data_IF_124578321091
#
_entry.id   IF_124578321091
#
_cell.length_a   1.000
_cell.length_b   1.000
_cell.length_c   1.000
_cell.angle_alpha   90.00
_cell.angle_beta   90.00
_cell.angle_gamma   90.00
#
_symmetry.space_group_name_H-M   'P 1'
#
loop_
_entity.id
_entity.type
_entity.pdbx_description
1 polymer ?
#
# COMPACT_ATOMS: atom_id res chain seq x y z
N UNK A 1 9.40 16.07 -3.25
CA UNK A 1 10.87 14.33 -3.06
C UNK A 1 9.85 14.12 -2.06
N UNK A 2 10.38 12.87 -2.07
CA UNK A 2 10.14 11.32 -1.00
C UNK A 2 10.07 12.27 0.24
N UNK A 3 11.09 12.72 0.70
CA UNK A 3 11.55 12.95 1.75
C UNK A 3 10.30 14.31 2.63
N UNK A 4 9.85 15.66 1.39
CA UNK A 4 8.69 16.26 1.75
C UNK A 4 7.74 15.42 2.43
N UNK A 5 7.42 14.03 1.63
CA UNK A 5 5.84 13.29 1.59
C UNK A 5 6.30 13.03 2.97
N UNK A 6 7.12 12.46 3.55
CA UNK A 6 7.46 11.49 4.96
C UNK A 6 6.85 12.57 5.67
N UNK A 7 7.86 13.48 5.69
CA UNK A 7 7.59 14.68 6.46
C UNK A 7 6.13 14.98 6.99
N UNK A 8 5.50 15.14 5.21
CA UNK A 8 4.08 15.77 5.91
C UNK A 8 3.81 14.42 6.36
N UNK A 9 3.47 13.44 6.72
CA UNK A 9 2.41 12.49 6.86
C UNK A 9 2.93 11.84 8.15
N UNK A 10 4.45 12.06 8.83
CA UNK A 10 4.60 11.77 10.17
C UNK A 10 3.72 13.42 11.06
N UNK A 11 4.11 14.56 10.22
CA UNK A 11 3.18 15.36 11.01
C UNK A 11 1.64 15.17 10.98
N UNK A 12 1.43 14.87 10.51
CA UNK A 12 -0.42 14.57 9.97
C UNK A 12 -1.00 13.75 10.71
N UNK A 13 -0.05 12.74 11.08
CA UNK A 13 -0.22 11.29 11.77
C UNK A 13 0.17 11.80 13.45
N UNK A 14 0.81 12.65 13.77
CA UNK A 14 1.17 12.90 15.09
C UNK A 14 0.37 14.34 15.63
N UNK A 15 0.08 15.16 14.92
CA UNK A 15 -1.11 16.12 14.97
C UNK A 15 -2.70 15.98 15.07
N UNK A 16 -2.85 15.16 14.19
CA UNK A 16 -4.28 14.60 14.38
C UNK A 16 -4.62 14.41 15.61
N UNK A 17 -6.52 14.53 15.33
CA UNK A 17 -6.78 14.14 16.49
C UNK A 17 -6.93 12.77 17.17
N UNK A 18 -6.77 12.07 15.95
CA UNK A 18 -7.29 10.90 15.98
C UNK A 18 -6.05 10.09 16.63
N UNK A 19 -6.15 9.22 17.32
CA UNK A 19 -4.76 8.52 18.29
C UNK A 19 -4.84 6.76 17.55
N UNK A 20 -3.79 7.03 17.19
CA UNK A 20 -3.34 5.36 16.75
C UNK A 20 -3.12 4.79 17.57
N UNK A 21 -2.89 3.19 17.44
CA UNK A 21 -2.74 1.75 18.08
C UNK A 21 -1.18 1.67 17.71
N UNK A 22 -0.60 1.99 17.01
CA UNK A 22 0.53 1.78 16.47
C UNK A 22 1.87 3.27 16.58
N UNK A 23 2.57 3.25 16.54
CA UNK A 23 3.72 4.23 16.71
C UNK A 23 4.06 4.46 15.33
N UNK A 24 4.80 5.73 15.24
CA UNK A 24 5.22 7.00 14.32
C UNK A 24 6.52 6.89 14.67
N UNK A 25 7.66 7.25 14.47
CA UNK A 25 8.67 8.06 14.30
C UNK A 25 8.98 9.42 14.33
N UNK A 26 8.95 9.91 15.72
CA UNK A 26 9.03 11.55 16.27
C UNK A 26 9.94 12.53 15.16
N UNK A 27 9.43 13.56 14.66
CA UNK A 27 10.07 14.31 13.20
C UNK A 27 11.00 15.08 14.30
N UNK A 28 12.29 15.02 13.80
CA UNK A 28 12.67 16.15 14.63
C UNK A 28 13.22 17.13 14.23
N UNK A 29 13.75 17.21 13.10
CA UNK A 29 14.19 18.22 12.35
C UNK A 29 14.41 17.84 10.73
N UNK A 30 13.48 18.66 10.04
CA UNK A 30 13.41 18.71 8.43
C UNK A 30 14.08 19.78 7.92
N UNK A 31 15.40 19.25 6.71
CA UNK A 31 15.78 20.43 5.93
C UNK A 31 15.71 19.89 4.28
N UNK A 32 16.59 20.65 3.35
CA UNK A 32 16.17 20.05 2.18
C UNK A 32 16.54 18.55 1.69
N UNK A 33 17.56 18.40 2.40
CA UNK A 33 18.25 17.20 2.02
C UNK A 33 18.07 16.31 3.02
N UNK A 34 17.68 16.23 4.26
CA UNK A 34 17.57 14.78 5.06
C UNK A 34 16.35 15.31 6.09
N UNK A 35 15.82 14.36 6.69
CA UNK A 35 15.21 14.37 7.50
C UNK A 35 15.82 13.35 8.60
N UNK A 36 15.62 14.15 9.92
CA UNK A 36 15.78 13.17 10.91
C UNK A 36 14.55 13.13 12.10
N UNK A 37 14.64 12.02 12.58
CA UNK A 37 13.80 11.29 13.22
C UNK A 37 14.17 10.73 14.34
N UNK A 38 13.32 10.17 15.57
CA UNK A 38 13.59 9.41 16.83
C UNK A 38 13.34 7.92 16.37
N UNK A 39 14.78 7.66 16.91
CA UNK A 39 15.23 5.84 16.18
C UNK A 39 14.20 5.52 17.39
N UNK A 40 12.96 4.59 17.31
CA UNK A 40 12.32 3.62 17.54
C UNK A 40 13.24 2.45 18.54
N UNK A 41 12.56 2.36 19.70
CA UNK A 41 13.30 0.88 20.38
C UNK A 41 12.62 -0.36 19.95
N UNK A 42 13.59 -1.09 19.52
CA UNK A 42 12.53 -2.32 18.65
C UNK A 42 13.40 -3.47 18.90
N UNK A 43 13.34 -4.64 19.04
CA UNK A 43 13.29 -5.87 18.99
C UNK A 43 13.06 -6.87 17.87
N UNK A 44 13.09 -5.73 16.55
CA UNK A 44 13.26 -6.03 15.18
C UNK A 44 12.00 -5.89 14.45
N UNK A 45 12.03 -6.73 13.56
CA UNK A 45 10.41 -6.41 12.45
C UNK A 45 9.22 -7.83 12.91
N UNK A 46 8.20 -7.33 12.46
CA UNK A 46 6.99 -8.09 12.75
C UNK A 46 7.18 -9.10 10.99
N UNK A 47 7.71 -10.11 11.31
CA UNK A 47 7.63 -10.88 10.26
C UNK A 47 6.37 -11.54 9.52
N UNK A 48 5.51 -11.52 10.50
CA UNK A 48 3.93 -12.38 10.33
C UNK A 48 2.83 -11.25 10.45
N UNK A 49 2.16 -11.23 9.23
CA UNK A 49 0.83 -10.25 9.54
C UNK A 49 0.06 -10.83 10.87
N UNK A 50 -0.37 -10.56 11.75
CA UNK A 50 -1.22 -10.23 13.00
C UNK A 50 -2.31 -9.00 13.02
N UNK A 51 -3.09 -9.12 14.10
CA UNK A 51 -4.13 -8.63 14.72
C UNK A 51 -3.61 -7.49 14.85
N UNK A 52 -2.15 -6.67 15.16
CA UNK A 52 -1.67 -5.46 15.05
C UNK A 52 -2.04 -4.66 14.33
N UNK A 53 -1.53 -5.00 12.97
CA UNK A 53 -1.58 -5.11 11.48
C UNK A 53 -2.99 -4.58 10.81
N UNK A 54 -3.64 -5.57 11.29
CA UNK A 54 -5.38 -5.38 11.09
C UNK A 54 -6.15 -4.20 11.42
N UNK A 55 -5.41 -4.04 13.05
CA UNK A 55 -5.77 -3.02 13.70
C UNK A 55 -5.56 -1.21 12.96
N UNK A 56 -3.99 -1.29 12.95
CA UNK A 56 -3.47 0.24 12.09
C UNK A 56 -4.06 0.15 11.19
N UNK A 57 -4.00 -0.83 10.37
CA UNK A 57 -4.77 -0.56 8.65
C UNK A 57 -6.52 -0.15 8.61
N UNK A 58 -7.04 -0.40 9.77
CA UNK A 58 -8.67 -0.11 10.54
C UNK A 58 -8.56 1.12 10.41
N UNK A 59 -7.43 1.57 11.29
CA UNK A 59 -7.22 3.04 11.75
C UNK A 59 -6.95 3.99 10.83
N UNK A 60 -5.95 3.48 9.75
CA UNK A 60 -5.50 4.28 8.85
C UNK A 60 -6.59 4.62 7.64
N UNK A 61 -7.18 3.72 7.61
CA UNK A 61 -8.65 3.51 6.55
C UNK A 61 -9.69 4.27 7.17
N UNK A 62 -9.86 4.20 8.32
CA UNK A 62 -11.38 5.17 9.10
C UNK A 62 -10.52 6.82 9.15
N UNK A 63 -9.11 6.89 8.98
CA UNK A 63 -8.64 8.02 9.41
C UNK A 63 -9.56 9.17 8.03
N UNK A 64 -9.32 8.64 7.03
CA UNK A 64 -9.50 9.60 5.90
C UNK A 64 -10.64 9.32 5.08
N UNK A 65 -11.56 8.02 5.96
CA UNK A 65 -12.06 7.55 4.75
C UNK A 65 -13.15 8.17 3.32
N UNK A 66 -13.12 7.87 2.11
CA UNK A 66 -14.30 8.43 1.24
C UNK A 66 -14.80 7.50 0.42
N UNK A 67 -15.95 7.80 -0.20
CA UNK A 67 -16.57 6.52 -1.23
C UNK A 67 -16.81 7.58 -2.15
N UNK A 68 -15.91 6.96 -3.37
CA UNK A 68 -16.45 7.43 -4.45
C UNK A 68 -16.31 6.04 -5.90
N UNK A 69 -16.48 6.86 -7.16
CA UNK A 69 -16.61 5.65 -8.45
C UNK A 69 -15.10 4.97 -8.33
N UNK A 70 -15.17 3.93 -9.20
CA UNK A 70 -13.41 3.51 -9.02
C UNK A 70 -13.07 4.28 -10.34
N UNK A 71 -14.28 5.10 -11.32
CA UNK A 71 -13.46 5.90 -12.43
C UNK A 71 -13.12 7.81 -12.03
N UNK A 72 -13.65 7.90 -10.38
CA UNK A 72 -12.90 9.31 -10.13
C UNK A 72 -11.76 9.00 -9.60
N UNK A 73 -11.06 7.55 -9.32
CA UNK A 73 -9.91 7.69 -8.86
C UNK A 73 -8.04 8.47 -9.06
N UNK A 74 -8.04 8.95 -8.75
CA UNK A 74 -6.65 10.13 -8.97
C UNK A 74 -5.63 9.68 -10.05
N UNK A 75 -5.68 8.19 -9.75
CA UNK A 75 -4.26 7.47 -10.02
C UNK A 75 -4.84 7.11 -11.36
N UNK A 76 -5.82 6.98 -11.70
CA UNK A 76 -6.11 6.39 -13.19
C UNK A 76 -5.25 6.85 -14.50
N UNK A 77 -4.82 8.10 -14.52
CA UNK A 77 -4.25 8.88 -15.90
C UNK A 77 -2.82 8.49 -14.75
N UNK A 78 -2.27 8.32 -13.83
CA UNK A 78 -1.11 8.17 -13.69
C UNK A 78 -0.51 6.63 -13.72
N UNK A 79 -1.62 6.16 -14.08
CA UNK A 79 -1.68 4.42 -14.44
C UNK A 79 -1.31 4.57 -16.06
N UNK A 80 -2.33 4.89 -16.07
CA UNK A 80 -2.34 4.87 -18.31
C UNK A 80 -1.38 5.62 -18.59
N UNK A 81 -0.66 6.45 -18.33
CA UNK A 81 0.56 7.14 -18.84
C UNK A 81 2.15 6.24 -18.34
N UNK A 82 2.25 5.86 -17.02
CA UNK A 82 3.19 4.57 -17.40
C UNK A 82 2.98 3.21 -17.74
N UNK A 83 1.93 2.75 -17.74
CA UNK A 83 1.66 1.59 -18.73
C UNK A 83 1.87 2.37 -20.35
N UNK A 84 1.51 3.37 -20.96
CA UNK A 84 1.81 3.68 -22.01
C UNK A 84 3.32 3.98 -22.33
N UNK A 85 3.90 4.61 -21.98
CA UNK A 85 5.35 4.77 -21.73
C UNK A 85 5.95 3.55 -21.38
N UNK A 86 5.82 2.43 -20.67
CA UNK A 86 5.94 0.86 -20.72
C UNK A 86 5.99 0.17 -21.86
N UNK A 87 5.13 0.64 -22.92
CA UNK A 87 4.36 -0.20 -23.98
C UNK A 87 5.64 0.43 -25.16
N UNK A 88 6.15 1.56 -25.40
CA UNK A 88 7.21 2.21 -26.12
C UNK A 88 8.59 1.89 -25.79
N UNK A 89 8.89 1.39 -24.33
CA UNK A 89 10.56 0.91 -24.14
C UNK A 89 10.24 -0.51 -23.87
N UNK A 90 11.88 -0.99 -24.84
CA UNK A 90 11.98 -2.55 -24.68
C UNK A 90 13.12 -2.17 -23.33
N UNK A 91 12.41 -3.36 -22.59
CA UNK A 91 13.69 -3.39 -21.42
C UNK A 91 13.96 -4.89 -21.21
N UNK A 92 15.16 -5.71 -21.47
CA UNK A 92 15.25 -6.42 -21.33
C UNK A 92 14.90 -7.75 -20.73
N UNK A 93 14.71 -7.31 -19.37
CA UNK A 93 13.69 -8.08 -17.88
C UNK A 93 12.85 -7.51 -17.87
N UNK A 94 11.49 -7.21 -18.67
CA UNK A 94 10.13 -6.70 -18.68
C UNK A 94 9.95 -7.48 -20.13
N UNK A 95 8.86 -8.75 -20.20
CA UNK A 95 7.88 -9.46 -21.06
C UNK A 95 7.14 -8.30 -22.04
N UNK A 96 7.29 -8.33 -23.33
CA UNK A 96 6.92 -7.49 -24.44
C UNK A 96 4.88 -7.78 -24.05
N UNK A 97 4.52 -8.51 -23.23
CA UNK A 97 3.19 -9.12 -23.33
C UNK A 97 2.72 -7.97 -21.78
N UNK A 98 3.68 -7.41 -20.69
CA UNK A 98 3.54 -7.11 -19.81
C UNK A 98 2.07 -6.15 -19.90
N UNK A 99 3.17 -5.17 -20.24
CA UNK A 99 2.02 -3.74 -20.66
C UNK A 99 0.83 -3.82 -21.34
N UNK A 100 0.98 -5.00 -22.74
CA UNK A 100 -0.24 -5.24 -22.89
C UNK A 100 -1.45 -5.72 -22.09
N UNK A 101 -0.90 -6.26 -21.30
CA UNK A 101 -1.68 -7.55 -20.41
C UNK A 101 -2.07 -6.38 -19.46
N UNK A 102 -1.39 -5.35 -18.56
CA UNK A 102 -1.79 -4.06 -17.96
C UNK A 102 -3.06 -3.16 -18.76
N UNK A 103 -2.87 -2.74 -19.77
CA UNK A 103 -3.97 -2.03 -20.26
C UNK A 103 -4.93 -2.98 -20.90
N UNK A 104 -5.06 -3.84 -20.75
CA UNK A 104 -6.36 -5.32 -21.33
C UNK A 104 -6.75 -5.11 -19.72
N UNK A 105 -6.59 -5.23 -18.71
CA UNK A 105 -7.06 -5.13 -17.15
C UNK A 105 -7.02 -4.03 -17.09
N UNK A 106 -7.22 -2.69 -17.51
CA UNK A 106 -7.57 -1.47 -17.15
C UNK A 106 -8.86 -0.75 -17.88
N UNK A 107 -8.43 -2.05 -19.31
CA UNK A 107 -9.79 -1.48 -20.01
C UNK A 107 -11.44 -2.36 -19.44
N UNK A 108 -11.10 -3.14 -18.82
CA UNK A 108 -12.29 -4.68 -18.52
C UNK A 108 -12.61 -3.84 -17.23
N UNK A 109 -12.23 -2.87 -16.71
CA UNK A 109 -12.47 -2.64 -15.15
C UNK A 109 -13.30 -2.16 -15.07
N UNK A 110 -14.88 -2.44 -14.78
CA UNK A 110 -15.74 -1.13 -14.79
C UNK A 110 -15.33 0.05 -13.37
N UNK A 111 -15.78 1.16 -14.18
CA UNK A 111 -15.65 2.63 -13.34
C UNK A 111 -16.69 2.85 -12.71
N UNK A 112 -17.85 2.35 -12.74
CA UNK A 112 -19.54 2.69 -12.12
C UNK A 112 -19.32 2.30 -10.85
N UNK A 113 -18.76 1.09 -10.49
CA UNK A 113 -19.03 0.71 -9.03
C UNK A 113 -18.07 1.84 -8.11
N UNK A 114 -18.91 2.11 -6.76
CA UNK A 114 -18.46 3.20 -5.49
C UNK A 114 -17.36 2.13 -4.81
N UNK A 115 -16.54 2.48 -4.52
CA UNK A 115 -15.23 1.94 -3.51
C UNK A 115 -15.08 2.96 -2.17
N UNK A 116 -14.70 1.98 -1.55
CA UNK A 116 -14.07 2.77 -0.01
C UNK A 116 -12.57 2.89 -0.64
N UNK A 117 -11.62 4.70 -0.10
CA UNK A 117 -10.84 4.99 -0.39
C UNK A 117 -10.30 5.49 1.10
N UNK A 118 -8.92 5.44 1.42
CA UNK A 118 -8.58 5.87 2.61
C UNK A 118 -6.84 6.19 2.35
N UNK A 119 -6.64 6.38 3.79
CA UNK A 119 -4.78 6.84 3.53
C UNK A 119 -3.96 5.12 3.34
N UNK A 120 -3.31 5.11 2.63
CA UNK A 120 -2.29 3.89 2.31
C UNK A 120 -0.87 4.49 3.19
N UNK A 121 0.08 3.71 3.74
CA UNK A 121 1.12 3.34 4.10
C UNK A 121 2.05 3.61 2.40
N UNK A 122 1.96 2.70 1.62
CA UNK A 122 2.04 2.72 0.08
C UNK A 122 3.73 1.82 0.27
N UNK A 123 3.57 1.76 1.13
CA UNK A 123 5.12 0.41 1.43
C UNK A 123 4.89 -0.40 2.78
N UNK A 124 3.77 -0.82 2.88
CA UNK A 124 3.22 -1.40 4.03
C UNK A 124 3.83 -2.67 4.08
N UNK A 125 5.19 -2.80 4.53
CA UNK A 125 5.93 -4.44 4.29
C UNK A 125 6.51 -5.18 5.79
N UNK A 126 6.92 -6.40 5.74
CA UNK A 126 7.54 -6.86 7.03
C UNK A 126 8.97 -6.27 7.39
N UNK A 127 9.20 -5.69 6.78
CA UNK A 127 10.60 -4.44 6.89
C UNK A 127 10.39 -3.62 7.46
N UNK A 128 9.03 -2.77 7.05
CA UNK A 128 8.69 -1.52 7.73
C UNK A 128 7.54 -1.59 9.17
N UNK A 129 7.62 -2.50 9.47
CA UNK A 129 7.07 -2.54 10.66
C UNK A 129 7.49 -3.55 11.52
N UNK A 130 7.89 -3.06 12.66
CA UNK A 130 8.71 -2.51 14.08
C UNK A 130 8.02 -3.42 15.12
N UNK A 131 8.18 -4.45 16.17
CA UNK A 131 7.99 -5.08 17.17
C UNK A 131 8.79 -4.13 18.47
N UNK A 132 8.28 -3.11 18.44
CA UNK A 132 8.68 -2.29 20.12
C UNK A 132 8.85 -3.38 21.16
N UNK A 133 9.73 -2.67 22.11
CA UNK A 133 9.99 -3.08 23.54
C UNK A 133 8.68 -3.76 24.39
N UNK A 134 7.81 -2.57 24.10
CA UNK A 134 6.21 -2.81 24.81
C UNK A 134 5.37 -3.80 23.78
N UNK A 135 5.93 -4.10 22.76
CA UNK A 135 5.16 -5.27 21.96
C UNK A 135 4.21 -4.57 21.36
N UNK A 136 4.34 -3.30 20.91
CA UNK A 136 3.52 -2.69 20.21
C UNK A 136 4.31 -2.51 18.96
N UNK A 137 2.98 -2.16 17.61
CA UNK A 137 3.34 -2.26 15.90
C UNK A 137 4.12 -0.46 16.09
N UNK A 138 5.20 -0.78 15.58
CA UNK A 138 5.97 0.90 15.25
C UNK A 138 6.19 1.07 13.71
N UNK A 139 5.83 1.75 12.87
CA UNK A 139 5.82 1.63 11.66
C UNK A 139 6.54 3.28 10.79
N UNK A 140 7.32 3.18 10.10
CA UNK A 140 8.37 3.37 9.66
C UNK A 140 8.38 3.65 8.02
N UNK A 141 9.14 4.62 7.70
CA UNK A 141 9.28 4.66 6.12
C UNK A 141 8.29 4.98 5.37
N UNK A 142 7.48 6.33 5.61
CA UNK A 142 6.29 7.01 5.21
C UNK A 142 6.50 7.61 3.77
N UNK A 143 7.49 7.72 3.20
CA UNK A 143 8.07 8.19 1.92
C UNK A 143 6.77 8.15 0.50
N UNK A 144 6.18 7.14 0.76
CA UNK A 144 5.13 6.43 0.03
C UNK A 144 3.63 6.83 0.43
N UNK A 145 3.45 7.29 1.70
CA UNK A 145 2.15 7.39 2.22
C UNK A 145 1.44 8.01 0.87
N UNK A 146 0.08 7.83 0.99
CA UNK A 146 -0.71 8.57 -0.32
C UNK A 146 -2.04 8.60 0.68
N UNK A 147 -3.03 9.46 0.34
CA UNK A 147 -4.01 9.84 0.56
C UNK A 147 -5.24 9.04 -0.24
N UNK A 148 -6.09 9.13 -0.39
CA UNK A 148 -7.13 8.29 -2.07
C UNK A 148 -6.61 7.42 -2.41
N UNK A 149 -6.33 6.30 -1.52
CA UNK A 149 -5.90 5.01 -2.29
C UNK A 149 -7.19 3.72 -1.49
N UNK A 150 -7.47 2.73 -2.91
CA UNK A 150 -8.61 2.24 -2.42
C UNK A 150 -8.11 1.24 -1.18
N UNK A 151 -9.10 1.19 -0.62
CA UNK A 151 -8.42 0.22 1.02
C UNK A 151 -8.34 -1.09 0.97
N UNK A 152 -7.79 -1.19 1.75
CA UNK A 152 -6.75 -3.15 1.51
C UNK A 152 -5.55 -2.63 0.93
N UNK A 153 -5.25 -1.81 0.48
CA UNK A 153 -3.40 -1.54 -0.64
C UNK A 153 -2.48 -2.15 0.21
N UNK A 154 -2.33 -1.64 1.72
CA UNK A 154 -1.24 -2.16 2.48
C UNK A 154 -1.48 -3.58 2.25
N UNK A 155 -2.77 -4.19 2.92
CA UNK A 155 -2.52 -5.25 3.32
C UNK A 155 -2.41 -6.24 1.92
N UNK A 156 -2.61 -6.11 0.84
CA UNK A 156 -1.91 -6.79 -0.54
C UNK A 156 -0.43 -6.58 0.20
N UNK A 157 -0.47 -5.25 -0.12
CA UNK A 157 1.37 -5.04 -0.33
C UNK A 157 2.17 -5.94 0.51
N UNK A 158 1.55 -6.13 1.82
CA UNK A 158 2.53 -6.41 2.80
C UNK A 158 2.51 -8.25 2.90
N UNK A 159 1.58 -8.77 2.19
CA UNK A 159 0.93 -10.37 1.59
C UNK A 159 1.74 -10.42 0.15
N UNK A 160 2.29 -9.83 -0.85
CA UNK A 160 2.80 -9.61 -2.07
C UNK A 160 4.21 -9.47 -1.79
N UNK A 161 4.45 -8.42 -1.16
CA UNK A 161 5.66 -8.05 -1.00
C UNK A 161 6.50 -9.60 -0.28
N UNK A 162 6.08 -9.69 0.29
CA UNK A 162 6.46 -11.06 1.91
C UNK A 162 6.73 -12.31 0.71
N UNK A 163 5.15 -12.77 0.18
CA UNK A 163 5.53 -13.69 -0.71
C UNK A 163 6.71 -13.75 -2.32
N UNK A 164 6.44 -12.70 -2.65
CA UNK A 164 7.70 -12.09 -3.82
C UNK A 164 8.74 -12.80 -3.71
N UNK A 165 9.03 -11.47 -2.37
CA UNK A 165 10.78 -11.22 -2.04
C UNK A 165 11.40 -11.83 -1.40
N UNK A 166 10.58 -12.83 -0.02
CA UNK A 166 11.58 -13.17 1.10
C UNK A 166 10.80 -14.86 0.95
N UNK A 167 9.94 -15.07 0.52
CA UNK A 167 9.41 -16.61 0.61
C UNK A 167 9.24 -17.39 -0.42
N UNK A 168 9.32 -16.50 -1.70
CA UNK A 168 9.81 -16.72 -3.54
C UNK A 168 8.55 -17.88 -3.33
N UNK A 169 7.06 -17.80 -3.55
CA UNK A 169 5.70 -18.44 -3.69
C UNK A 169 5.39 -17.78 -4.66
N UNK A 170 5.22 -19.10 -5.48
CA UNK A 170 4.17 -18.51 -6.92
C UNK A 170 2.91 -17.64 -6.56
N UNK A 171 2.53 -16.98 -7.59
CA UNK A 171 1.45 -16.36 -6.94
C UNK A 171 0.09 -16.77 -6.75
N UNK A 172 -0.03 -18.21 -7.43
CA UNK A 172 -1.58 -19.29 -6.66
C UNK A 172 -1.29 -19.10 -5.73
N UNK A 173 -0.19 -19.47 -4.74
CA UNK A 173 -0.11 -19.98 -3.12
C UNK A 173 -0.24 -18.39 -2.36
N UNK A 174 0.12 -17.24 -2.73
CA UNK A 174 -0.13 -16.22 -2.54
C UNK A 174 -1.33 -15.71 -2.29
N UNK A 175 -2.06 -15.72 -3.95
CA UNK A 175 -3.42 -15.72 -4.03
C UNK A 175 -4.11 -16.81 -2.95
N UNK A 176 -4.32 -17.58 -2.64
CA UNK A 176 -4.82 -18.49 -1.81
C UNK A 176 -4.74 -18.03 -0.13
N UNK A 177 -3.19 -17.79 0.12
CA UNK A 177 -2.76 -17.41 1.48
C UNK A 177 -3.90 -15.87 1.52
N UNK A 178 -3.81 -14.82 0.76
CA UNK A 178 -4.87 -13.90 1.14
C UNK A 178 -6.12 -14.09 1.31
N UNK A 179 -6.88 -14.80 0.26
CA UNK A 179 -8.32 -15.24 0.48
C UNK A 179 -8.25 -16.10 1.87
N UNK A 180 -7.29 -16.66 2.70
CA UNK A 180 -8.00 -17.51 2.82
C UNK A 180 -7.64 -17.04 4.77
N UNK A 181 -6.96 -15.28 4.50
CA UNK A 181 -6.45 -14.45 5.66
C UNK A 181 -7.54 -13.36 5.85
N UNK A 182 -8.56 -13.68 4.93
CA UNK A 182 -9.71 -12.62 4.82
C UNK A 182 -10.66 -12.86 4.95
N UNK A 183 -11.06 -13.58 6.49
CA UNK A 183 -12.11 -13.08 7.09
C UNK A 183 -13.68 -12.53 6.96
N UNK A 184 -14.60 -12.86 7.49
CA UNK A 184 -15.61 -11.53 7.66
C UNK A 184 -14.98 -10.22 8.64
N UNK A 185 -14.56 -10.66 9.21
CA UNK A 185 -13.86 -9.62 10.48
C UNK A 185 -13.01 -8.80 9.91
N UNK A 186 -11.57 -9.61 8.76
CA UNK A 186 -10.72 -8.76 8.28
C UNK A 186 -10.98 -7.74 7.66
N UNK A 187 -11.96 -8.95 6.61
CA UNK A 187 -12.55 -7.51 5.55
C UNK A 187 -13.69 -6.33 6.18
N UNK A 188 -14.26 -6.50 7.12
CA UNK A 188 -14.67 -5.46 7.97
C UNK A 188 -13.85 -4.39 8.02
N UNK A 189 -12.63 -5.06 8.61
CA UNK A 189 -11.56 -4.02 9.30
C UNK A 189 -11.35 -3.40 8.11
N UNK A 190 -10.55 -4.04 6.96
CA UNK A 190 -9.76 -3.04 5.97
C UNK A 190 -10.97 -2.75 5.16
N UNK A 191 -12.24 -3.05 4.75
CA UNK A 191 -12.73 -2.77 3.87
C UNK A 191 -14.06 -1.80 4.27
N UNK A 192 -14.87 -2.12 5.45
CA UNK A 192 -15.57 -1.30 5.95
C UNK A 192 -16.69 -2.13 6.12
N UNK A 193 -17.12 -3.33 5.21
CA UNK A 193 -17.89 -4.24 5.49
C UNK A 193 -18.00 -5.99 4.99
N UNK A 194 -18.34 -6.80 5.68
CA UNK A 194 -17.73 -8.14 5.12
C UNK A 194 -18.12 -8.62 3.69
N UNK A 195 -19.35 -8.22 3.27
CA UNK A 195 -19.54 -8.24 1.70
C UNK A 195 -19.08 -7.10 0.35
N UNK A 196 -17.33 -7.15 0.73
CA UNK A 196 -16.70 -6.73 0.06
C UNK A 196 -16.37 -7.32 -1.81
N UNK A 197 -16.04 -7.04 -2.34
CA UNK A 197 -15.93 -7.14 -3.80
C UNK A 197 -14.17 -7.11 -3.73
N UNK A 198 -13.61 -8.00 -3.04
CA UNK A 198 -11.86 -8.26 -2.47
C UNK A 198 -10.85 -8.32 -4.33
N UNK A 199 -11.62 -9.14 -4.81
CA UNK A 199 -10.86 -8.98 -5.95
C UNK A 199 -10.72 -7.96 -6.89
N UNK A 200 -11.62 -7.17 -6.77
CA UNK A 200 -11.80 -5.83 -7.64
C UNK A 200 -10.44 -4.95 -7.10
N UNK A 201 -10.62 -4.65 -5.40
CA UNK A 201 -9.56 -3.77 -4.68
C UNK A 201 -8.21 -4.91 -4.88
N UNK A 202 -7.84 -5.86 -4.76
CA UNK A 202 -6.78 -6.67 -5.34
C UNK A 202 -6.02 -6.19 -6.76
N UNK A 203 -7.07 -5.87 -7.88
CA UNK A 203 -6.59 -5.54 -9.31
C UNK A 203 -6.46 -4.19 -9.24
N UNK A 204 -6.84 -3.40 -8.63
CA UNK A 204 -6.57 -1.60 -8.24
C UNK A 204 -5.54 -1.77 -8.03
N UNK A 205 -5.13 -2.56 -6.51
CA UNK A 205 -3.69 -2.55 -5.97
C UNK A 205 -2.54 -3.26 -7.08
N UNK A 206 -2.64 -4.35 -7.84
CA UNK A 206 -1.99 -4.79 -8.72
C UNK A 206 -1.71 -3.82 -10.22
N UNK A 207 -2.67 -2.88 -10.73
CA UNK A 207 -2.45 -2.05 -11.62
C UNK A 207 -1.94 -0.60 -11.06
N UNK A 208 -1.90 -0.70 -10.50
CA UNK A 208 -1.28 0.54 -9.68
C UNK A 208 0.34 0.57 -9.06
N UNK A 209 0.51 -1.10 -8.66
CA UNK A 209 1.73 -1.15 -7.85
C UNK A 209 2.62 -1.54 -9.33
N UNK A 210 2.11 -2.55 -9.94
CA UNK A 210 2.78 -3.20 -10.98
C UNK A 210 3.35 -1.81 -12.27
N UNK A 211 2.56 -1.19 -12.65
CA UNK A 211 2.77 0.45 -13.37
C UNK A 211 3.55 1.00 -12.58
N UNK A 212 3.24 1.33 -11.79
CA UNK A 212 4.68 2.16 -11.05
C UNK A 212 6.32 1.62 -10.62
N UNK A 213 6.01 0.36 -10.05
CA UNK A 213 7.54 -0.54 -9.99
C UNK A 213 7.89 -0.46 -11.02
N UNK A 214 7.28 -0.89 -12.31
CA UNK A 214 7.84 -1.72 -13.78
C UNK A 214 8.53 0.21 -14.43
N UNK A 215 7.92 1.53 -14.02
CA UNK A 215 7.97 2.53 -14.76
C UNK A 215 9.46 2.94 -13.69
N UNK A 216 9.90 2.33 -12.92
CA UNK A 216 11.41 2.91 -12.06
C UNK A 216 12.44 2.21 -12.98
N UNK A 217 12.02 0.72 -13.41
CA UNK A 217 13.26 0.05 -13.99
C UNK A 217 13.31 0.90 -15.75
N UNK A 218 12.48 2.09 -16.44
CA UNK A 218 12.81 1.99 -17.70
C UNK A 218 13.80 3.31 -17.44
N UNK A 219 13.93 4.01 -16.10
CA UNK A 219 15.09 5.05 -16.02
C UNK A 219 16.82 4.35 -15.63
N UNK A 220 16.53 3.10 -15.56
CA UNK A 220 18.35 2.94 -15.57
C UNK A 220 18.75 1.81 -16.60
#
# INVERSE_FOLDING_TARGET
SNLYNEAYFLRHLQTGKQRFSFVTPQLIRQDERALTMEKLPNRGTWGQFNRRHVAALQELRASEQVEAKVGDWQEWENIHTRISHLRNCKHAKIPDSLPQNLLHLVALEDMEPTITYGLAHGDFTPWNTLRLDNDQLGIIDWELARQGMPTGFDFFHFHVQKGILVERKPWRKIYAELQALLTPEVRTALFGTPQVEVDRYLRLYLMYHLSYYLSLYQDQ
#
